data_IF_672205235691
#
_entry.id   IF_672205235691
#
_cell.length_a   1.000
_cell.length_b   1.000
_cell.length_c   1.000
_cell.angle_alpha   90.00
_cell.angle_beta   90.00
_cell.angle_gamma   90.00
#
_symmetry.space_group_name_H-M   'P 1'
#
loop_
_entity.id
_entity.type
_entity.pdbx_description
1 polymer ?
#
# COMPACT_ATOMS: atom_id res chain seq x y z
N UNK A 1 -25.00 17.38 -17.76
CA UNK A 1 -25.67 17.44 -16.40
C UNK A 1 -25.55 16.16 -16.29
N UNK A 2 -24.52 15.47 -15.26
CA UNK A 2 -25.03 14.19 -14.67
C UNK A 2 -24.20 13.86 -13.14
N UNK A 3 -25.68 13.99 -12.23
CA UNK A 3 -25.35 14.40 -10.61
C UNK A 3 -25.20 12.96 -10.33
N UNK A 4 -23.80 12.35 -10.32
CA UNK A 4 -23.19 11.48 -9.44
C UNK A 4 -23.95 11.70 -8.21
N UNK A 5 -24.49 10.31 -8.02
CA UNK A 5 -25.73 10.34 -6.63
C UNK A 5 -24.84 10.03 -5.49
N UNK A 6 -24.55 10.73 -4.51
CA UNK A 6 -23.65 10.46 -3.65
C UNK A 6 -24.99 9.17 -2.72
N UNK A 7 -24.34 7.35 -2.54
CA UNK A 7 -24.58 6.68 -2.12
C UNK A 7 -24.54 7.11 -0.53
N UNK A 8 -25.07 7.85 0.52
CA UNK A 8 -25.24 7.77 2.01
C UNK A 8 -25.61 6.63 2.53
N UNK A 9 -24.27 5.52 2.41
CA UNK A 9 -24.19 3.98 3.41
C UNK A 9 -24.80 4.75 4.69
N UNK A 10 -25.40 4.36 5.04
CA UNK A 10 -25.86 4.30 6.35
C UNK A 10 -25.06 3.49 7.32
N UNK A 11 -24.01 3.89 8.21
CA UNK A 11 -23.31 3.59 9.41
C UNK A 11 -24.01 2.42 10.07
N UNK A 12 -24.13 1.09 10.07
CA UNK A 12 -24.34 0.55 10.97
C UNK A 12 -23.32 0.17 12.34
N UNK A 13 -23.58 0.64 13.08
CA UNK A 13 -23.04 0.75 14.20
C UNK A 13 -23.15 -0.19 14.81
N UNK A 14 -21.63 -1.20 14.82
CA UNK A 14 -21.55 -2.66 15.46
C UNK A 14 -21.05 -2.55 16.88
N UNK A 15 -22.03 -2.14 17.89
CA UNK A 15 -21.22 -2.38 19.08
C UNK A 15 -20.40 -3.60 19.32
N UNK A 16 -19.26 -3.71 18.99
CA UNK A 16 -18.70 -4.92 19.67
C UNK A 16 -18.34 -5.23 21.29
N UNK A 17 -19.47 -6.31 20.97
CA UNK A 17 -19.26 -6.22 22.88
C UNK A 17 -18.01 -7.76 23.14
N UNK A 18 -16.88 -7.65 23.19
CA UNK A 18 -16.20 -8.78 23.56
C UNK A 18 -16.63 -9.10 24.91
N UNK A 19 -16.61 -10.59 24.62
CA UNK A 19 -17.10 -11.45 26.03
C UNK A 19 -16.13 -12.31 25.80
N UNK A 20 -15.15 -12.33 27.27
CA UNK A 20 -13.58 -12.95 27.25
C UNK A 20 -14.03 -14.02 28.40
N UNK A 21 -14.05 -15.41 27.97
CA UNK A 21 -14.06 -16.28 29.11
C UNK A 21 -12.82 -16.41 29.55
N UNK A 22 -12.51 -16.49 31.17
CA UNK A 22 -12.72 -17.37 32.05
C UNK A 22 -12.38 -16.55 33.58
N UNK A 23 -12.90 -17.43 34.56
CA UNK A 23 -13.90 -17.41 35.91
C UNK A 23 -13.14 -16.00 36.62
N UNK A 24 -12.69 -15.25 37.49
CA UNK A 24 -13.02 -15.05 38.59
C UNK A 24 -14.06 -13.61 38.93
N UNK A 25 -14.64 -13.48 39.88
CA UNK A 25 -15.16 -12.52 40.55
C UNK A 25 -15.03 -10.93 40.60
N UNK A 26 -16.22 -9.93 39.99
CA UNK A 26 -16.42 -8.44 40.48
C UNK A 26 -15.23 -7.25 41.10
N UNK A 27 -14.95 -6.61 40.97
CA UNK A 27 -16.27 -5.38 40.94
C UNK A 27 -15.47 -4.20 39.62
N UNK A 28 -16.58 -3.46 39.23
CA UNK A 28 -17.06 -2.15 38.12
C UNK A 28 -15.60 -1.25 38.99
N UNK A 29 -14.87 -0.52 37.73
CA UNK A 29 -14.48 0.71 37.88
C UNK A 29 -14.33 0.55 36.21
N UNK A 30 -14.49 1.80 35.99
CA UNK A 30 -14.47 2.67 34.25
C UNK A 30 -12.38 3.03 33.83
N UNK A 31 -12.17 1.75 33.11
CA UNK A 31 -10.93 2.07 32.54
C UNK A 31 -11.06 2.14 30.93
N UNK A 32 -10.60 3.68 31.10
CA UNK A 32 -9.64 4.16 29.58
C UNK A 32 -9.04 3.04 29.15
N UNK A 33 -9.04 3.10 27.71
CA UNK A 33 -7.93 2.22 26.98
C UNK A 33 -7.44 3.11 25.72
N UNK A 34 -6.41 3.58 25.91
CA UNK A 34 -5.29 4.14 24.87
C UNK A 34 -5.35 3.20 23.65
N UNK A 35 -5.35 3.75 22.51
CA UNK A 35 -5.05 3.22 21.01
C UNK A 35 -3.53 3.29 21.05
N UNK A 36 -2.89 2.49 21.45
CA UNK A 36 -1.41 2.57 21.49
C UNK A 36 -0.95 1.30 20.77
N UNK A 37 -0.26 0.87 19.61
CA UNK A 37 0.62 0.00 18.75
C UNK A 37 0.52 -1.36 19.57
N UNK A 38 1.03 -2.48 18.37
CA UNK A 38 1.42 -3.43 18.11
C UNK A 38 2.03 -3.54 16.80
N UNK A 39 3.49 -3.24 17.42
CA UNK A 39 4.55 -4.00 16.92
C UNK A 39 4.62 -5.35 17.35
N UNK A 40 4.81 -6.34 16.43
CA UNK A 40 4.62 -7.83 16.85
C UNK A 40 6.05 -8.24 16.71
N UNK A 41 6.91 -8.84 17.60
CA UNK A 41 8.73 -9.19 17.49
C UNK A 41 8.41 -10.49 18.08
N UNK A 42 9.85 -11.35 17.37
CA UNK A 42 10.02 -12.40 17.66
C UNK A 42 9.78 -13.95 18.10
N UNK A 43 10.70 -15.20 17.32
CA UNK A 43 11.92 -15.25 18.24
C UNK A 43 11.80 -16.95 17.54
N UNK A 44 12.79 -17.42 16.78
CA UNK A 44 14.28 -17.83 17.35
C UNK A 44 14.38 -19.32 17.20
N UNK A 45 15.67 -19.62 16.48
CA UNK A 45 15.84 -21.15 16.17
C UNK A 45 17.21 -21.59 15.16
N UNK A 46 18.44 -21.32 15.67
CA UNK A 46 19.70 -21.55 15.91
C UNK A 46 20.08 -22.65 14.71
N UNK A 47 21.26 -22.36 14.16
CA UNK A 47 22.71 -22.82 13.97
C UNK A 47 23.83 -22.21 13.03
N UNK A 48 25.24 -22.25 13.14
CA UNK A 48 26.21 -21.82 12.26
C UNK A 48 26.34 -22.15 11.25
N UNK A 49 27.06 -21.20 9.72
CA UNK A 49 28.06 -21.74 9.06
C UNK A 49 28.33 -20.23 7.61
N UNK A 50 29.32 -19.74 7.90
CA UNK A 50 29.81 -19.14 7.23
C UNK A 50 29.30 -19.48 5.88
N UNK A 51 28.56 -18.45 4.77
CA UNK A 51 28.48 -17.79 3.61
C UNK A 51 28.36 -16.32 3.65
N UNK A 52 28.98 -15.48 2.38
CA UNK A 52 28.12 -14.07 2.34
C UNK A 52 26.80 -14.60 1.65
N UNK A 53 26.11 -15.04 2.43
CA UNK A 53 24.61 -14.85 2.31
C UNK A 53 24.00 -13.93 1.94
N UNK A 54 23.74 -12.78 0.96
CA UNK A 54 22.72 -12.11 0.59
C UNK A 54 21.88 -11.98 1.55
N UNK A 55 21.95 -11.20 2.44
CA UNK A 55 21.03 -11.01 3.59
C UNK A 55 19.33 -10.58 2.63
N UNK A 56 18.37 -11.88 2.67
CA UNK A 56 17.33 -11.56 2.20
C UNK A 56 16.61 -10.87 2.71
N UNK A 57 16.29 -9.24 2.23
CA UNK A 57 15.67 -8.35 2.43
C UNK A 57 14.55 -8.62 3.01
N UNK A 58 14.32 -8.55 4.46
CA UNK A 58 13.23 -8.87 5.40
C UNK A 58 11.93 -8.27 4.73
N UNK A 59 11.04 -8.71 4.20
CA UNK A 59 10.00 -8.35 3.91
C UNK A 59 8.57 -8.51 4.81
N UNK A 60 8.51 -7.19 5.29
CA UNK A 60 7.28 -7.11 6.59
C UNK A 60 5.81 -6.70 5.84
N UNK A 61 4.87 -7.44 6.71
CA UNK A 61 3.63 -7.14 6.20
C UNK A 61 3.12 -6.09 7.15
N UNK A 62 2.21 -5.04 6.32
CA UNK A 62 1.78 -3.78 7.08
C UNK A 62 -0.06 -4.14 7.02
N UNK A 63 -0.76 -3.91 7.97
CA UNK A 63 -2.16 -3.74 7.88
C UNK A 63 -2.44 -2.43 8.74
N UNK A 64 -3.42 -1.58 8.14
CA UNK A 64 -3.98 -0.23 8.47
C UNK A 64 -5.35 -0.58 8.78
N UNK A 65 -5.88 -0.48 9.45
CA UNK A 65 -7.59 -0.78 9.66
C UNK A 65 -8.34 0.68 10.02
N UNK A 66 -9.11 1.01 9.00
CA UNK A 66 -10.14 2.11 8.56
C UNK A 66 -10.92 1.77 9.33
N UNK A 67 -11.89 3.01 10.24
CA UNK A 67 -13.13 3.26 10.86
C UNK A 67 -14.39 2.11 10.50
N UNK A 68 -14.31 2.24 8.99
CA UNK A 68 -15.73 1.62 8.25
C UNK A 68 -15.49 -0.34 8.78
N UNK A 69 -14.21 -0.49 9.23
CA UNK A 69 -14.06 -2.16 9.04
C UNK A 69 -12.63 -2.28 8.04
N UNK A 70 -12.89 -2.00 7.15
CA UNK A 70 -11.88 -2.21 5.51
C UNK A 70 -10.35 -1.89 6.52
N UNK A 71 -9.32 -2.75 5.60
CA UNK A 71 -7.84 -2.45 6.22
C UNK A 71 -7.37 -2.55 4.31
N UNK A 72 -6.36 -1.47 4.30
CA UNK A 72 -5.50 -1.45 3.56
C UNK A 72 -3.93 -2.77 3.39
N UNK A 73 -3.51 -3.79 3.28
CA UNK A 73 -2.31 -4.28 3.92
C UNK A 73 -1.16 -4.50 2.45
N UNK A 74 -0.23 -3.99 2.89
CA UNK A 74 0.99 -3.96 2.05
C UNK A 74 2.19 -4.26 2.47
N UNK A 75 2.78 -4.84 1.60
CA UNK A 75 4.60 -5.28 2.00
C UNK A 75 5.50 -4.39 1.87
N UNK A 76 6.31 -3.73 2.74
CA UNK A 76 7.60 -3.71 2.70
C UNK A 76 8.82 -4.33 3.09
N UNK A 77 9.67 -3.66 2.26
CA UNK A 77 11.33 -3.86 2.81
C UNK A 77 12.09 -2.58 3.05
N UNK A 78 13.33 -2.98 3.42
CA UNK A 78 14.27 -1.47 3.48
C UNK A 78 14.14 -0.81 2.58
N UNK A 79 14.06 -0.86 1.27
CA UNK A 79 13.78 0.40 0.08
C UNK A 79 12.34 1.23 0.20
N UNK A 80 11.11 0.48 0.36
CA UNK A 80 10.15 0.82 0.32
C UNK A 80 8.99 0.21 0.29
N UNK A 81 7.68 -0.03 -0.07
CA UNK A 81 6.63 -0.54 -0.64
C UNK A 81 7.13 -1.43 -1.82
N UNK A 82 6.97 -3.42 -1.54
CA UNK A 82 7.20 -4.26 -2.39
C UNK A 82 6.03 -4.73 -3.05
N UNK A 83 4.60 -4.61 -2.33
CA UNK A 83 3.59 -5.40 -2.79
C UNK A 83 2.24 -4.54 -2.22
N UNK A 84 0.90 -4.66 -2.43
CA UNK A 84 -0.36 -4.99 -1.54
C UNK A 84 -0.58 -5.92 -2.32
N UNK A 85 -1.86 -6.58 -1.03
CA UNK A 85 -3.19 -7.65 -0.88
C UNK A 85 -3.72 -6.78 -2.67
N UNK A 86 -4.24 -6.12 -2.76
CA UNK A 86 -5.38 -5.43 -3.35
C UNK A 86 -4.88 -5.33 -5.07
N UNK A 87 -3.27 -4.70 -5.48
CA UNK A 87 -3.04 -4.71 -5.98
C UNK A 87 -1.96 -5.58 -6.56
N UNK A 88 -2.24 -6.82 -7.05
CA UNK A 88 -1.70 -7.71 -7.51
C UNK A 88 -0.31 -7.93 -9.05
N UNK A 89 -0.90 -6.76 -9.39
CA UNK A 89 -0.07 -6.97 -10.97
C UNK A 89 1.00 -5.97 -10.32
N UNK A 90 1.03 -4.97 -9.75
CA UNK A 90 2.19 -4.22 -9.10
C UNK A 90 3.14 -4.98 -8.49
N UNK A 91 2.54 -6.03 -7.06
CA UNK A 91 3.33 -7.14 -6.37
C UNK A 91 4.09 -7.97 -7.13
N UNK A 92 3.49 -8.31 -8.71
CA UNK A 92 4.32 -9.47 -9.60
C UNK A 92 5.36 -8.59 -10.38
N UNK A 93 4.84 -7.28 -10.58
CA UNK A 93 6.17 -6.91 -11.78
C UNK A 93 7.28 -6.04 -10.48
N UNK A 94 7.06 -6.29 -9.48
CA UNK A 94 7.88 -5.76 -8.83
C UNK A 94 9.06 -6.84 -8.29
N UNK A 95 8.41 -7.76 -7.93
CA UNK A 95 8.90 -8.87 -7.50
C UNK A 95 9.91 -9.45 -8.74
N UNK A 96 9.24 -9.34 -9.84
CA UNK A 96 10.06 -9.86 -11.51
C UNK A 96 10.92 -9.07 -11.70
N UNK A 97 10.81 -7.46 -11.41
CA UNK A 97 12.17 -6.88 -12.13
C UNK A 97 13.33 -6.85 -10.60
N UNK A 98 12.98 -6.59 -9.18
CA UNK A 98 13.85 -7.02 -8.33
C UNK A 98 14.97 -8.58 -8.70
N UNK A 99 14.61 -9.86 -9.07
CA UNK A 99 14.73 -10.63 -9.46
C UNK A 99 15.50 -10.50 -10.53
N UNK A 100 15.28 -9.92 -11.33
CA UNK A 100 15.72 -9.66 -12.86
C UNK A 100 17.32 -8.96 -12.33
N UNK A 101 17.28 -7.51 -11.65
CA UNK A 101 18.32 -6.76 -11.06
C UNK A 101 19.26 -8.46 -10.58
N UNK A 102 19.19 -9.20 -10.12
CA UNK A 102 20.17 -10.36 -9.53
C UNK A 102 20.18 -11.02 -10.41
N UNK A 103 20.02 -11.36 -11.33
CA UNK A 103 20.44 -12.32 -12.15
C UNK A 103 20.95 -11.56 -13.37
N UNK A 104 21.89 -13.26 -14.32
CA UNK A 104 22.29 -12.59 -15.19
C UNK A 104 21.96 -12.75 -16.20
N UNK A 105 21.74 -11.80 -17.10
CA UNK A 105 21.37 -11.23 -18.33
C UNK A 105 20.57 -12.11 -19.20
N UNK A 106 21.37 -13.69 -19.59
CA UNK A 106 20.84 -14.25 -20.94
C UNK A 106 19.47 -14.84 -20.40
N UNK A 107 18.87 -14.86 -19.34
CA UNK A 107 17.35 -15.27 -19.30
C UNK A 107 16.63 -13.92 -19.54
N UNK A 108 16.95 -12.83 -19.38
CA UNK A 108 15.91 -11.67 -19.07
C UNK A 108 14.89 -11.17 -20.05
N UNK A 109 15.80 -11.38 -21.09
CA UNK A 109 14.64 -11.23 -22.20
C UNK A 109 12.88 -11.81 -22.28
N UNK A 110 13.21 -13.23 -21.94
CA UNK A 110 12.07 -13.74 -21.69
C UNK A 110 11.21 -13.57 -20.61
N UNK A 111 11.45 -13.28 -19.40
CA UNK A 111 11.15 -12.98 -18.41
C UNK A 111 10.72 -11.53 -18.41
N UNK A 112 11.06 -10.44 -18.92
CA UNK A 112 10.76 -8.90 -19.17
C UNK A 112 9.21 -9.46 -20.46
N UNK A 113 9.41 -10.20 -21.47
CA UNK A 113 8.26 -10.23 -22.22
C UNK A 113 6.91 -11.18 -21.34
N UNK A 114 7.36 -11.81 -20.92
CA UNK A 114 5.87 -11.87 -19.48
C UNK A 114 5.56 -11.06 -18.89
N UNK A 115 5.81 -10.17 -18.74
CA UNK A 115 5.65 -8.80 -17.60
C UNK A 115 4.40 -8.12 -18.47
N UNK A 116 4.33 -8.64 -19.70
CA UNK A 116 3.64 -8.04 -20.68
C UNK A 116 2.06 -7.31 -20.11
N UNK A 117 1.36 -8.09 -20.24
CA UNK A 117 0.28 -7.82 -19.99
C UNK A 117 0.01 -7.24 -18.47
N UNK A 118 1.54 -7.76 -17.58
CA UNK A 118 0.71 -6.98 -16.01
C UNK A 118 1.00 -5.61 -16.33
N UNK A 119 2.14 -4.70 -16.66
CA UNK A 119 2.68 -3.71 -16.99
C UNK A 119 1.55 -2.85 -17.65
N UNK A 120 1.28 -3.31 -18.31
CA UNK A 120 0.44 -2.86 -19.54
C UNK A 120 -1.43 -2.70 -18.92
N UNK A 121 -1.45 -3.55 -17.65
CA UNK A 121 -2.52 -3.41 -17.17
C UNK A 121 -2.57 -2.50 -15.15
N UNK A 122 -0.93 -2.32 -15.31
CA UNK A 122 -0.97 -1.19 -14.07
C UNK A 122 -2.18 -0.41 -13.64
N UNK A 123 -2.25 0.76 -14.36
CA UNK A 123 -3.07 1.80 -14.48
C UNK A 123 -4.42 1.02 -14.08
N UNK A 124 -4.97 -0.35 -14.76
CA UNK A 124 -6.32 -0.48 -14.51
C UNK A 124 -6.54 -0.98 -13.52
N UNK A 125 -5.93 -1.79 -12.93
CA UNK A 125 -5.79 -2.49 -11.42
C UNK A 125 -5.16 -1.67 -10.43
N UNK A 126 -4.99 -1.01 -10.46
CA UNK A 126 -4.56 0.28 -9.51
C UNK A 126 -5.58 0.36 -8.72
N UNK A 127 -5.29 0.34 -6.69
CA UNK A 127 -6.47 0.41 -6.13
C UNK A 127 -7.02 2.17 -6.35
N UNK A 128 -8.42 2.35 -6.50
CA UNK A 128 -8.99 3.99 -6.31
C UNK A 128 -8.46 4.82 -5.09
N UNK A 129 -7.78 4.26 -4.30
CA UNK A 129 -7.09 5.27 -3.14
C UNK A 129 -5.57 5.47 -3.28
N UNK A 130 -4.86 4.90 -4.51
CA UNK A 130 -3.60 5.04 -4.54
C UNK A 130 -3.89 5.93 -6.29
N UNK A 131 -4.36 6.22 -6.30
CA UNK A 131 -4.81 7.20 -7.97
C UNK A 131 -4.68 8.52 -7.83
N UNK A 132 -3.56 8.93 -7.38
CA UNK A 132 -2.97 10.24 -7.43
C UNK A 132 -2.12 10.39 -8.64
N UNK A 133 -2.26 11.87 -8.60
CA UNK A 133 -1.45 12.49 -10.02
C UNK A 133 -0.18 11.88 -10.23
N UNK A 134 0.57 11.92 -8.89
CA UNK A 134 1.99 11.41 -9.50
C UNK A 134 1.89 9.71 -9.78
N UNK A 135 1.16 9.44 -8.78
CA UNK A 135 1.10 7.68 -8.49
C UNK A 135 0.66 7.14 -10.31
N UNK A 136 0.05 7.98 -10.90
CA UNK A 136 -0.76 7.88 -12.14
C UNK A 136 0.54 8.07 -13.40
N UNK A 137 0.95 9.33 -13.17
CA UNK A 137 1.99 9.73 -13.87
C UNK A 137 3.30 8.61 -13.82
N UNK A 138 3.72 8.39 -12.95
CA UNK A 138 4.85 7.03 -12.73
C UNK A 138 4.34 6.20 -13.29
N UNK A 139 3.22 5.35 -13.05
CA UNK A 139 2.50 4.14 -13.83
C UNK A 139 2.71 4.69 -15.04
N UNK A 140 2.46 5.56 -15.81
CA UNK A 140 1.94 5.35 -16.99
C UNK A 140 4.36 5.74 -17.67
N UNK A 141 5.43 6.23 -16.71
CA UNK A 141 6.12 6.29 -16.98
C UNK A 141 6.89 5.09 -17.36
N UNK A 142 6.56 3.65 -16.50
CA UNK A 142 6.90 2.93 -16.35
C UNK A 142 6.07 1.76 -17.59
N UNK A 143 5.35 2.55 -18.15
CA UNK A 143 4.60 2.09 -19.42
C UNK A 143 5.12 1.86 -19.96
N UNK A 144 5.99 3.47 -20.28
CA UNK A 144 6.19 4.07 -21.16
C UNK A 144 7.85 3.41 -21.42
N UNK A 145 8.42 3.25 -20.40
CA UNK A 145 10.23 2.57 -20.59
C UNK A 145 10.00 1.21 -20.75
N UNK A 146 8.35 0.55 -20.70
CA UNK A 146 8.69 -0.71 -21.07
C UNK A 146 8.16 -1.14 -22.15
N UNK A 147 7.65 -0.38 -22.66
CA UNK A 147 7.00 -0.46 -24.38
C UNK A 147 8.70 -0.15 -25.00
N UNK A 148 9.10 0.65 -24.97
CA UNK A 148 10.60 1.04 -25.15
C UNK A 148 11.61 0.02 -25.32
N UNK A 149 11.43 -1.15 -23.86
CA UNK A 149 12.55 -1.78 -24.13
C UNK A 149 11.94 -3.38 -24.54
N UNK A 150 10.81 -3.46 -24.88
CA UNK A 150 9.88 -4.43 -25.69
C UNK A 150 9.90 -4.37 -27.57
N UNK A 151 10.15 -2.88 -27.75
CA UNK A 151 9.57 -2.86 -29.10
C UNK A 151 11.20 -3.01 -30.06
N UNK A 152 12.46 -3.31 -29.18
CA UNK A 152 13.57 -3.30 -30.02
C UNK A 152 13.59 -4.73 -29.58
N UNK A 153 13.41 -6.01 -30.70
CA UNK A 153 13.58 -7.40 -30.24
C UNK A 153 15.06 -7.66 -31.03
N UNK A 154 15.57 -6.63 -31.51
CA UNK A 154 16.72 -7.26 -31.98
C UNK A 154 17.92 -6.25 -31.28
N UNK A 155 17.66 -5.31 -29.91
CA UNK A 155 18.38 -5.03 -29.27
C UNK A 155 19.83 -5.72 -28.88
N UNK A 156 20.65 -4.88 -29.01
CA UNK A 156 22.18 -5.42 -28.55
C UNK A 156 22.19 -5.71 -26.84
N UNK A 157 22.73 -6.66 -26.18
CA UNK A 157 23.04 -6.81 -24.81
C UNK A 157 23.25 -5.42 -23.78
N UNK A 158 24.14 -4.56 -24.57
CA UNK A 158 24.29 -3.39 -23.82
C UNK A 158 23.12 -2.27 -23.71
N UNK A 159 22.53 -2.77 -24.67
CA UNK A 159 21.13 -1.46 -24.65
C UNK A 159 20.13 -2.11 -24.14
N UNK A 160 19.41 -3.49 -23.90
CA UNK A 160 18.65 -4.44 -23.13
C UNK A 160 19.59 -4.17 -21.92
N UNK A 161 20.18 -3.81 -21.15
CA UNK A 161 20.44 -3.21 -20.26
C UNK A 161 20.57 -2.32 -19.75
N UNK A 162 20.83 -1.09 -20.69
CA UNK A 162 20.42 0.36 -20.68
C UNK A 162 18.99 0.59 -20.33
N UNK A 163 18.17 0.20 -21.47
CA UNK A 163 16.29 0.20 -21.16
C UNK A 163 15.88 -0.50 -19.83
N UNK A 164 16.41 -1.67 -19.44
CA UNK A 164 16.20 -2.41 -18.15
C UNK A 164 16.08 -1.52 -17.08
N UNK A 165 17.27 -0.64 -17.10
CA UNK A 165 18.11 0.14 -15.79
C UNK A 165 17.25 1.65 -15.45
N UNK A 166 16.82 1.94 -17.02
CA UNK A 166 15.99 2.95 -17.29
C UNK A 166 14.66 2.48 -16.57
N UNK A 167 13.79 1.39 -17.00
CA UNK A 167 12.60 1.10 -16.47
C UNK A 167 12.66 0.72 -14.95
N UNK A 168 14.00 0.02 -14.43
CA UNK A 168 14.01 0.05 -13.02
C UNK A 168 14.18 1.58 -12.20
N UNK A 169 14.74 2.66 -12.96
CA UNK A 169 14.37 3.59 -12.50
C UNK A 169 12.89 4.20 -12.37
N UNK A 170 12.20 4.06 -13.24
CA UNK A 170 10.73 4.22 -13.15
C UNK A 170 10.20 3.90 -12.35
N UNK A 171 10.06 2.36 -12.33
CA UNK A 171 9.90 2.01 -10.74
C UNK A 171 10.21 1.42 -9.54
N UNK A 172 11.72 2.33 -9.50
CA UNK A 172 11.57 3.02 -8.21
C UNK A 172 10.61 4.51 -7.79
N UNK A 173 10.97 4.98 -8.67
CA UNK A 173 10.19 6.29 -8.73
C UNK A 173 8.62 6.25 -8.00
N UNK A 174 7.66 5.13 -8.65
CA UNK A 174 6.79 4.44 -8.49
C UNK A 174 6.82 4.35 -7.04
N UNK A 175 7.61 3.36 -6.87
CA UNK A 175 7.63 3.10 -5.39
C UNK A 175 7.56 4.04 -3.90
N UNK A 176 8.76 4.87 -4.28
CA UNK A 176 8.54 6.32 -3.83
C UNK A 176 7.42 6.97 -3.61
N UNK A 177 6.41 7.70 -4.53
CA UNK A 177 5.18 8.14 -4.38
C UNK A 177 4.25 6.84 -4.34
N UNK A 178 4.23 5.74 -4.54
CA UNK A 178 3.47 4.76 -3.32
C UNK A 178 3.78 5.19 -1.62
N UNK A 179 4.98 4.81 -1.27
CA UNK A 179 5.55 5.18 -0.14
C UNK A 179 4.56 6.17 0.37
N UNK A 180 5.24 7.91 -0.42
CA UNK A 180 4.58 8.77 -0.07
C UNK A 180 2.75 9.07 0.52
N UNK A 181 2.23 8.47 -0.77
CA UNK A 181 0.90 8.47 -1.03
C UNK A 181 0.31 7.59 0.63
N UNK A 182 0.66 6.59 0.94
CA UNK A 182 0.09 5.62 1.80
C UNK A 182 0.27 6.32 3.25
N UNK A 183 1.89 7.02 3.36
CA UNK A 183 1.77 7.67 4.32
C UNK A 183 0.72 9.10 4.77
N UNK A 184 0.73 9.60 3.58
CA UNK A 184 -0.69 10.49 3.61
C UNK A 184 -2.05 9.96 4.14
N UNK A 185 -2.02 8.81 3.33
CA UNK A 185 -3.63 8.60 3.38
C UNK A 185 -3.85 7.94 4.45
N UNK A 186 -2.71 7.11 5.16
CA UNK A 186 -3.34 6.82 6.98
C UNK A 186 -2.80 7.63 7.72
N UNK A 187 -2.03 8.86 7.66
CA UNK A 187 -2.50 9.49 8.67
C UNK A 187 -3.23 10.25 8.54
N UNK A 188 -4.12 11.01 7.39
CA UNK A 188 -5.45 11.73 7.30
C UNK A 188 -6.07 10.43 7.99
N UNK A 189 -6.72 9.23 8.25
CA UNK A 189 -7.45 8.31 8.57
C UNK A 189 -7.39 8.49 10.03
N UNK A 190 -5.91 8.28 10.24
CA UNK A 190 -5.93 8.28 12.00
C UNK A 190 -5.70 9.67 12.41
N UNK A 191 -5.83 10.79 11.91
CA UNK A 191 -6.34 12.19 12.67
C UNK A 191 -7.83 12.20 12.29
N UNK A 192 -8.45 11.46 11.64
CA UNK A 192 -9.86 11.67 11.16
C UNK A 192 -10.55 10.91 12.63
N UNK A 193 -9.89 9.34 12.54
CA UNK A 193 -10.41 8.70 13.80
C UNK A 193 -9.57 9.57 15.43
N UNK A 194 -9.09 10.13 15.51
CA UNK A 194 -8.59 10.62 16.82
C UNK A 194 -9.76 12.05 17.06
N UNK A 195 -10.22 12.56 16.02
CA UNK A 195 -11.00 13.83 15.96
C UNK A 195 -12.39 13.20 16.30
N UNK A 196 -12.75 12.31 15.89
CA UNK A 196 -14.07 11.15 16.00
C UNK A 196 -13.98 10.94 17.17
N UNK A 197 -12.83 10.18 17.76
CA UNK A 197 -12.96 9.80 19.28
C UNK A 197 -12.82 10.91 20.31
N UNK A 198 -12.31 12.34 20.13
CA UNK A 198 -12.42 13.11 20.65
C UNK A 198 -13.95 13.36 21.40
N UNK A 199 -13.96 13.75 20.48
CA UNK A 199 -15.62 14.36 20.37
C UNK A 199 -16.95 13.23 20.96
N UNK A 200 -16.31 12.05 20.55
CA UNK A 200 -17.73 10.95 20.69
C UNK A 200 -17.53 10.80 22.79
N UNK A 201 -16.03 10.63 23.28
CA UNK A 201 -15.83 10.87 24.31
C UNK A 201 -16.79 11.52 25.04
N UNK A 202 -16.67 12.82 24.18
CA UNK A 202 -17.55 14.36 25.24
C UNK A 202 -19.32 13.59 24.68
N UNK A 203 -19.50 12.50 24.23
CA UNK A 203 -20.94 12.61 24.50
C UNK A 203 -21.59 13.21 23.38
N UNK A 204 -20.75 13.98 22.01
CA UNK A 204 -21.28 14.89 21.17
C UNK A 204 -21.33 13.68 19.55
N UNK A 205 -21.68 12.69 19.32
CA UNK A 205 -22.37 11.73 18.56
C UNK A 205 -22.17 12.70 17.01
N UNK A 206 -22.88 13.48 17.07
CA UNK A 206 -23.22 14.39 15.46
C UNK A 206 -22.02 14.97 14.88
N UNK A 207 -21.24 15.95 16.42
CA UNK A 207 -19.64 16.67 15.94
C UNK A 207 -18.67 15.76 16.05
N UNK A 208 -19.05 14.46 16.45
CA UNK A 208 -17.69 13.71 16.18
C UNK A 208 -18.25 12.74 14.78
N UNK A 209 -19.15 13.25 14.19
CA UNK A 209 -19.47 12.29 12.66
C UNK A 209 -18.71 13.78 11.69
N UNK A 210 -18.83 14.92 12.21
CA UNK A 210 -19.21 16.08 11.56
C UNK A 210 -17.29 16.01 11.14
N UNK A 211 -16.59 15.89 12.31
CA UNK A 211 -15.17 16.12 12.11
C UNK A 211 -14.42 14.84 11.28
N UNK A 212 -14.90 13.62 11.61
CA UNK A 212 -14.37 12.45 10.87
C UNK A 212 -15.01 13.01 9.27
N UNK A 213 -16.19 13.08 8.88
CA UNK A 213 -16.13 13.40 7.26
C UNK A 213 -15.77 14.74 6.69
N UNK A 214 -14.91 15.91 7.81
CA UNK A 214 -14.38 16.84 7.33
C UNK A 214 -12.96 16.65 6.68
N UNK A 215 -12.51 15.66 8.00
CA UNK A 215 -10.72 14.81 7.64
C UNK A 215 -10.89 14.00 6.66
N UNK A 216 -11.72 13.07 6.50
CA UNK A 216 -11.18 12.38 5.04
C UNK A 216 -11.66 12.80 4.08
N UNK A 217 -12.75 14.02 3.72
CA UNK A 217 -12.71 14.92 2.65
C UNK A 217 -10.87 15.16 1.99
N UNK A 218 -10.16 14.87 2.78
CA UNK A 218 -8.82 15.32 2.34
C UNK A 218 -8.21 14.08 1.47
N UNK A 219 -8.81 13.13 1.52
CA UNK A 219 -8.15 11.99 0.97
C UNK A 219 -8.91 12.20 -0.65
N UNK A 220 -10.05 12.92 -0.90
CA UNK A 220 -10.29 13.08 -2.09
C UNK A 220 -10.09 14.02 -2.84
N UNK A 221 -9.00 15.36 -2.41
CA UNK A 221 -7.93 16.53 -2.80
C UNK A 221 -7.09 15.72 -2.40
N UNK A 222 -6.42 14.66 -2.41
CA UNK A 222 -5.22 13.59 -3.11
C UNK A 222 -5.30 13.02 -4.32
N UNK A 223 -6.91 12.79 -4.37
CA UNK A 223 -7.13 11.90 -5.59
C UNK A 223 -7.47 13.35 -6.49
N UNK A 224 -8.23 13.99 -6.32
CA UNK A 224 -8.51 15.23 -7.58
C UNK A 224 -7.46 16.05 -7.75
N UNK A 225 -6.50 16.19 -7.47
CA UNK A 225 -5.24 16.48 -8.22
C UNK A 225 -5.36 16.02 -9.60
N UNK A 226 -6.01 17.20 -10.73
CA UNK A 226 -6.42 16.95 -12.04
C UNK A 226 -7.42 17.51 -12.73
N UNK A 227 -8.02 18.69 -12.74
CA UNK A 227 -8.68 19.26 -13.62
C UNK A 227 -8.58 20.66 -14.06
#
# INVERSE_FOLDING_TARGET
>A
MNSIKLFVTALTVSSFMLVSCDNTKKKTEEAKEEVAEIIDSAEEGLEEGVNEVDEEMEVKTRTYKMKDGTAIVYNLDEKGIVGFDDWSDYTVVNSELAEIRKTNYVTTAQRVRNMNYRIANLGNTIPAWLKTEEVMEDVADVQKEYLELIEDADASESEMKENLEELSEKFDDLREELDETVEEYTKINESAIEEFNEEFKKGKIDAAIEEYNEEIKKLDKMIEKEQ
#
